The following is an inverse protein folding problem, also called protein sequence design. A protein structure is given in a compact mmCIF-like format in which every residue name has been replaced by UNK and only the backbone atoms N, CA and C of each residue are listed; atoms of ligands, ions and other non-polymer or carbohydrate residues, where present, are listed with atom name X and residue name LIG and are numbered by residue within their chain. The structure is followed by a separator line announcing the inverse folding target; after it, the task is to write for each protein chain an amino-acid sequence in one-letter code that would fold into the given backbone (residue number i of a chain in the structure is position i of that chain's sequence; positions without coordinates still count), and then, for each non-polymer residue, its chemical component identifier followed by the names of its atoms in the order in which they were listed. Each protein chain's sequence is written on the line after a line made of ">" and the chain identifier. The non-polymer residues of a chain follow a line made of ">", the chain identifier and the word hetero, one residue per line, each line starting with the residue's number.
data_IF_053521549606
#
_entry.id   IF_053521549606
#
_cell.length_a   1.000
_cell.length_b   1.000
_cell.length_c   1.000
_cell.angle_alpha   90.00
_cell.angle_beta   90.00
_cell.angle_gamma   90.00
#
_symmetry.space_group_name_H-M   'P 1'
#
loop_
_entity.id
_entity.type
_entity.pdbx_description
1 polymer ?
#
# COMPACT_ATOMS: atom_id res chain seq x y z
N UNK A 1 11.67 -18.07 -13.08
CA UNK A 1 11.00 -17.61 -11.41
C UNK A 1 9.78 -17.34 -11.39
N UNK A 2 8.45 -17.43 -10.69
CA UNK A 2 7.22 -17.60 -10.64
C UNK A 2 7.06 -15.76 -9.89
N UNK A 3 7.92 -16.25 -8.42
CA UNK A 3 8.09 -14.46 -7.75
C UNK A 3 9.44 -14.11 -8.18
N UNK A 4 9.54 -13.18 -8.71
CA UNK A 4 10.61 -11.96 -9.05
C UNK A 4 10.76 -11.45 -7.50
N UNK A 5 11.99 -10.74 -6.87
CA UNK A 5 12.50 -10.30 -5.81
C UNK A 5 13.32 -9.42 -5.91
N UNK A 6 13.38 -8.39 -5.55
CA UNK A 6 14.41 -7.49 -4.85
C UNK A 6 14.78 -6.75 -3.74
N UNK A 7 16.01 -6.30 -2.76
CA UNK A 7 15.95 -5.97 -1.76
C UNK A 7 16.51 -4.49 -1.45
N UNK A 8 15.56 -3.37 -1.03
CA UNK A 8 15.83 -2.21 -1.36
C UNK A 8 16.50 -1.78 0.09
N UNK A 9 17.39 -1.47 0.08
CA UNK A 9 18.07 -0.55 1.46
C UNK A 9 17.92 0.78 1.52
N UNK A 10 16.52 1.05 2.35
CA UNK A 10 15.55 2.34 2.48
C UNK A 10 15.92 2.90 3.93
N UNK A 11 15.53 3.71 3.66
CA UNK A 11 15.79 4.50 6.23
C UNK A 11 14.10 3.57 5.91
N UNK A 12 14.81 3.29 6.98
CA UNK A 12 14.02 1.73 8.15
C UNK A 12 14.20 0.80 7.92
N UNK A 13 15.38 0.35 7.27
CA UNK A 13 15.53 -1.34 6.93
C UNK A 13 15.53 -1.23 5.59
N UNK A 14 15.83 -2.79 5.39
CA UNK A 14 15.71 -3.43 4.42
C UNK A 14 14.53 -3.92 3.30
N UNK A 15 14.00 -3.94 2.84
CA UNK A 15 12.27 -3.73 1.99
C UNK A 15 12.88 -4.87 1.35
N UNK A 16 11.88 -5.83 1.16
CA UNK A 16 11.74 -6.82 -0.02
C UNK A 16 10.87 -6.58 -0.63
N UNK A 17 10.92 -6.07 -1.78
CA UNK A 17 10.28 -5.81 -3.19
C UNK A 17 9.82 -7.50 -3.57
N UNK A 18 8.42 -7.72 -3.73
CA UNK A 18 8.04 -9.08 -4.34
C UNK A 18 6.89 -8.89 -5.27
N UNK A 19 7.14 -9.70 -6.81
CA UNK A 19 6.06 -9.86 -7.34
C UNK A 19 5.87 -11.04 -8.22
N UNK A 20 4.53 -11.28 -7.82
CA UNK A 20 4.41 -12.59 -8.33
C UNK A 20 4.00 -12.68 -10.11
N UNK A 21 4.63 -13.07 -10.70
CA UNK A 21 4.83 -12.65 -12.49
C UNK A 21 3.24 -13.39 -13.36
N UNK A 22 3.23 -14.74 -13.11
CA UNK A 22 1.75 -14.95 -13.35
C UNK A 22 0.21 -14.31 -13.03
N UNK A 23 0.24 -14.01 -11.47
CA UNK A 23 -0.52 -13.50 -10.92
C UNK A 23 -0.92 -12.00 -11.86
N UNK A 24 0.21 -11.72 -11.75
CA UNK A 24 0.58 -9.96 -11.98
C UNK A 24 -0.37 -10.21 -13.70
N UNK A 25 0.52 -10.96 -14.45
CA UNK A 25 0.19 -11.07 -16.04
C UNK A 25 -1.32 -11.34 -16.02
N UNK A 26 -1.97 -12.03 -14.83
CA UNK A 26 -3.53 -12.56 -15.19
C UNK A 26 -3.85 -11.88 -15.00
N UNK A 27 -3.93 -10.62 -13.83
CA UNK A 27 -4.80 -9.91 -13.19
C UNK A 27 -4.68 -8.40 -13.28
N UNK A 28 -3.77 -7.92 -14.20
CA UNK A 28 -3.12 -6.82 -14.47
C UNK A 28 -3.69 -6.67 -15.64
N UNK A 29 -4.51 -6.76 -16.20
CA UNK A 29 -5.96 -6.45 -17.23
C UNK A 29 -6.94 -5.49 -17.43
N UNK A 30 -7.72 -5.13 -18.18
CA UNK A 30 -9.20 -4.04 -18.30
C UNK A 30 -8.86 -2.68 -17.94
N UNK A 31 -7.77 -2.46 -17.98
CA UNK A 31 -6.98 -0.86 -17.67
C UNK A 31 -6.16 -0.95 -16.04
N UNK A 32 -5.78 -1.81 -16.02
CA UNK A 32 -4.33 -1.97 -15.07
C UNK A 32 -2.99 -2.41 -15.65
N UNK A 33 -3.02 -2.52 -17.32
CA UNK A 33 -1.73 -2.56 -17.53
C UNK A 33 -0.74 -1.52 -17.18
N UNK A 34 -0.93 -0.14 -16.67
CA UNK A 34 -0.26 0.59 -16.28
C UNK A 34 0.36 0.22 -15.19
N UNK A 35 -0.61 -0.42 -14.40
CA UNK A 35 0.13 -0.76 -13.09
C UNK A 35 0.81 -2.27 -12.89
N UNK A 36 1.04 -2.84 -14.06
CA UNK A 36 2.09 -4.27 -14.45
C UNK A 36 3.24 -3.52 -14.72
N UNK A 37 3.16 -2.20 -16.05
CA UNK A 37 4.18 -1.90 -16.23
C UNK A 37 5.16 -1.26 -14.75
N UNK A 38 4.50 -0.20 -14.22
CA UNK A 38 5.22 0.38 -13.15
C UNK A 38 5.74 -1.09 -12.56
N UNK A 39 5.38 -1.49 -11.88
CA UNK A 39 5.39 -2.99 -11.28
C UNK A 39 7.30 -3.51 -11.99
N UNK A 40 7.28 -3.39 -13.24
CA UNK A 40 8.35 -4.33 -13.96
C UNK A 40 9.34 -3.23 -13.66
N UNK A 41 8.94 -1.92 -13.96
CA UNK A 41 9.98 -1.08 -13.71
C UNK A 41 10.73 -0.60 -12.55
N UNK A 42 10.31 -0.67 -11.25
CA UNK A 42 11.09 -1.05 -9.89
C UNK A 42 11.70 -2.05 -9.61
N UNK A 43 12.05 -3.16 -10.28
CA UNK A 43 13.02 -3.54 -10.67
C UNK A 43 14.23 -3.13 -11.50
N UNK A 44 14.20 -2.09 -12.25
CA UNK A 44 15.28 -1.52 -12.59
C UNK A 44 15.61 -0.33 -12.41
N UNK A 45 14.75 0.45 -12.59
CA UNK A 45 14.65 2.05 -12.26
C UNK A 45 13.93 2.94 -11.07
N UNK A 46 14.08 1.98 -9.60
CA UNK A 46 13.63 2.89 -8.42
C UNK A 46 14.45 4.04 -8.01
N UNK A 47 14.18 5.06 -7.89
CA UNK A 47 14.41 6.44 -7.30
C UNK A 47 14.66 6.13 -5.78
N UNK A 48 15.67 5.37 -5.57
CA UNK A 48 16.50 5.15 -4.26
C UNK A 48 16.70 6.50 -3.82
N UNK A 49 17.26 7.44 -4.39
CA UNK A 49 17.32 8.34 -3.36
C UNK A 49 16.19 9.88 -2.80
N UNK A 50 14.97 9.05 -3.04
CA UNK A 50 13.62 9.98 -2.96
C UNK A 50 13.48 8.99 -0.98
N UNK A 51 13.66 7.80 -0.94
CA UNK A 51 13.59 7.00 0.33
C UNK A 51 14.74 7.24 1.41
N UNK A 52 15.53 8.04 1.18
CA UNK A 52 16.48 8.78 2.44
C UNK A 52 16.43 9.77 3.29
N UNK A 53 15.66 10.57 2.39
CA UNK A 53 14.79 12.22 2.53
C UNK A 53 13.64 11.97 3.22
N UNK A 54 13.40 13.23 3.88
CA UNK A 54 11.91 13.79 3.73
C UNK A 54 11.11 12.81 4.59
N UNK A 55 9.57 12.82 4.68
CA UNK A 55 8.18 12.16 5.25
C UNK A 55 8.23 10.68 4.59
N UNK A 56 7.68 9.98 5.93
CA UNK A 56 6.80 8.35 5.45
C UNK A 56 5.87 8.70 5.15
N UNK A 57 5.15 8.28 4.41
CA UNK A 57 3.61 8.07 4.96
C UNK A 57 3.12 7.11 5.93
N UNK A 58 4.68 6.06 6.90
CA UNK A 58 3.73 5.02 7.89
C UNK A 58 4.15 6.50 9.07
N UNK A 59 4.46 7.14 9.08
CA UNK A 59 4.99 8.49 9.63
C UNK A 59 4.03 9.45 10.05
N UNK A 60 2.94 9.26 9.17
CA UNK A 60 1.94 10.58 9.16
C UNK A 60 0.98 10.61 10.25
N UNK A 61 0.50 11.69 11.11
CA UNK A 61 -0.22 11.47 12.53
C UNK A 61 -1.48 12.57 12.68
N UNK A 62 -2.13 12.51 11.40
CA UNK A 62 -3.46 12.85 11.24
C UNK A 62 -4.37 12.29 10.47
N UNK A 63 -5.85 12.86 10.68
CA UNK A 63 -6.53 11.83 10.08
C UNK A 63 -7.21 12.68 8.45
N UNK A 64 -8.00 11.73 7.84
CA UNK A 64 -8.55 11.84 6.70
C UNK A 64 -10.00 12.34 7.14
N UNK A 65 -10.77 13.44 6.29
CA UNK A 65 -12.09 13.50 5.69
C UNK A 65 -12.60 12.87 5.40
N UNK A 66 -14.25 12.49 5.73
CA UNK A 66 -14.96 11.98 4.90
C UNK A 66 -14.02 10.37 4.96
N UNK A 67 -13.66 9.96 5.58
CA UNK A 67 -13.29 8.60 5.75
C UNK A 67 -14.32 7.31 6.78
N UNK A 68 -15.05 6.38 5.43
CA UNK A 68 -15.86 5.39 5.78
C UNK A 68 -15.58 4.35 5.90
N UNK A 69 -14.87 4.23 7.07
CA UNK A 69 -13.85 2.95 7.42
C UNK A 69 -14.84 1.75 7.85
N UNK A 70 -15.05 0.88 7.11
CA UNK A 70 -15.63 -0.39 7.59
C UNK A 70 -15.15 -1.48 8.45
N UNK A 71 -15.35 -1.92 9.44
CA UNK A 71 -14.95 -2.59 10.09
C UNK A 71 -15.31 -4.23 9.64
N UNK A 72 -14.45 -5.23 9.57
CA UNK A 72 -15.06 -6.46 8.35
C UNK A 72 -14.60 -7.57 9.48
N UNK A 73 -14.75 -7.98 10.97
CA UNK A 73 -14.27 -8.85 11.46
C UNK A 73 -14.49 -10.54 10.69
N UNK A 74 -13.65 -11.14 10.78
CA UNK A 74 -13.58 -12.33 9.88
C UNK A 74 -13.95 -12.26 8.41
N UNK A 75 -13.09 -11.31 7.76
CA UNK A 75 -12.49 -10.90 6.43
C UNK A 75 -11.56 -11.94 6.03
N UNK A 76 -11.55 -12.31 4.54
CA UNK A 76 -10.43 -13.58 4.13
C UNK A 76 -9.54 -13.11 4.74
N UNK A 77 -8.71 -11.66 4.20
CA UNK A 77 -7.72 -11.30 4.91
C UNK A 77 -7.06 -11.81 6.33
N UNK A 78 -8.06 -12.25 7.30
CA UNK A 78 -7.85 -12.08 8.62
C UNK A 78 -7.32 -13.41 8.98
N UNK A 79 -7.76 -14.65 7.77
CA UNK A 79 -7.79 -15.64 7.79
C UNK A 79 -6.20 -16.02 7.35
N UNK A 80 -6.30 -15.73 6.00
CA UNK A 80 -5.00 -15.71 5.37
C UNK A 80 -3.50 -15.17 6.44
N UNK A 81 -4.06 -13.78 7.31
CA UNK A 81 -2.77 -13.64 8.06
C UNK A 81 -2.66 -14.51 9.20
N UNK A 82 -3.93 -15.46 9.91
CA UNK A 82 -4.02 -16.52 10.94
C UNK A 82 -2.49 -17.45 9.95
N UNK A 83 -3.17 -17.89 8.65
CA UNK A 83 -2.18 -18.77 8.07
C UNK A 83 -1.12 -18.80 7.82
N UNK A 84 -0.75 -17.48 7.63
CA UNK A 84 0.62 -16.73 6.88
C UNK A 84 1.88 -16.74 8.62
N UNK A 85 1.11 -16.12 9.69
CA UNK A 85 1.54 -16.14 10.74
C UNK A 85 2.20 -17.87 10.93
N UNK A 86 1.18 -18.94 11.09
CA UNK A 86 1.64 -20.00 11.69
C UNK A 86 2.28 -20.62 10.46
N UNK A 87 1.87 -20.64 9.29
CA UNK A 87 3.17 -21.48 7.98
C UNK A 87 4.54 -20.91 7.67
N UNK A 88 4.60 -19.88 7.67
CA UNK A 88 5.99 -18.89 8.32
C UNK A 88 6.60 -18.96 9.40
N UNK A 89 6.04 -19.59 10.28
CA UNK A 89 6.60 -19.33 11.87
C UNK A 89 7.93 -19.66 11.66
N UNK A 90 8.64 -20.53 11.40
CA UNK A 90 9.59 -20.74 11.88
C UNK A 90 10.46 -20.15 10.33
N UNK A 91 9.70 -19.98 9.20
CA UNK A 91 10.72 -19.69 7.89
C UNK A 91 10.67 -18.28 7.77
N UNK A 92 10.18 -17.14 8.46
CA UNK A 92 10.74 -15.70 8.92
C UNK A 92 10.43 -15.36 10.30
N UNK A 93 11.28 -14.37 10.34
CA UNK A 93 11.52 -13.65 12.11
C UNK A 93 10.80 -12.67 12.13
N UNK A 94 10.02 -11.58 11.11
CA UNK A 94 9.22 -10.78 11.18
C UNK A 94 7.87 -11.29 10.80
N UNK A 95 6.49 -11.02 11.28
CA UNK A 95 4.93 -11.29 10.89
C UNK A 95 4.79 -10.43 9.97
N UNK A 96 5.10 -9.23 9.30
CA UNK A 96 4.94 -8.77 8.24
C UNK A 96 5.95 -9.54 6.95
N UNK A 97 6.83 -10.02 6.94
CA UNK A 97 7.59 -11.25 6.00
C UNK A 97 6.78 -12.66 6.30
N UNK A 98 5.90 -13.13 6.88
CA UNK A 98 5.46 -14.31 7.28
C UNK A 98 3.76 -14.06 7.01
N UNK A 99 3.60 -12.76 6.78
CA UNK A 99 1.96 -12.64 6.50
C UNK A 99 2.24 -12.13 4.79
N UNK A 100 2.92 -11.15 4.41
CA UNK A 100 3.21 -10.84 3.00
C UNK A 100 3.68 -12.21 2.05
N UNK A 101 4.36 -12.80 2.50
CA UNK A 101 5.41 -14.17 1.53
C UNK A 101 3.86 -15.07 1.20
N UNK A 102 2.82 -15.20 2.60
CA UNK A 102 2.05 -16.19 2.41
C UNK A 102 1.15 -16.00 1.53
N UNK A 103 0.60 -14.79 1.61
CA UNK A 103 -0.22 -14.62 0.79
C UNK A 103 0.14 -14.51 -0.66
N UNK A 104 1.62 -13.30 -0.41
CA UNK A 104 2.14 -13.66 -2.23
C UNK A 104 2.12 -15.12 -2.89
N UNK A 105 2.46 -16.02 -1.73
CA UNK A 105 2.09 -17.30 -2.40
C UNK A 105 1.06 -18.25 -2.67
N UNK A 106 0.19 -17.88 -1.81
CA UNK A 106 -1.15 -19.02 -1.20
C UNK A 106 -2.36 -18.35 -1.86
N UNK A 107 -2.51 -16.54 -1.82
CA UNK A 107 -3.74 -16.08 -2.21
C UNK A 107 -3.27 -16.07 -3.67
N UNK A 108 -4.57 -16.33 -4.53
CA UNK A 108 -4.59 -16.29 -6.02
C UNK A 108 -4.73 -14.40 -6.31
N UNK A 109 -5.17 -13.57 -5.70
CA UNK A 109 -4.73 -12.22 -5.69
C UNK A 109 -4.07 -11.38 -5.34
N UNK A 110 -3.38 -11.91 -5.04
CA UNK A 110 -2.05 -11.29 -4.43
C UNK A 110 -0.71 -11.17 -5.30
N UNK A 111 -0.51 -9.75 -5.17
CA UNK A 111 0.22 -9.75 -6.93
C UNK A 111 1.85 -9.17 -6.54
N UNK A 112 1.93 -8.43 -5.14
CA UNK A 112 3.03 -7.82 -4.86
C UNK A 112 3.31 -7.36 -3.77
N UNK A 113 4.21 -7.60 -2.83
CA UNK A 113 5.11 -7.08 -1.57
C UNK A 113 5.93 -6.14 -1.58
N UNK A 114 5.67 -5.53 -0.38
CA UNK A 114 6.82 -4.35 -0.09
C UNK A 114 7.83 -3.28 -1.32
N UNK A 115 6.32 -2.96 -1.99
CA UNK A 115 6.49 -1.96 -3.21
C UNK A 115 6.38 -0.38 -3.03
N UNK A 116 8.14 -0.33 -3.61
CA UNK A 116 7.94 1.23 -3.12
C UNK A 116 7.99 2.36 -3.62
N UNK A 117 7.29 3.44 -3.48
CA UNK A 117 6.08 4.35 -3.79
C UNK A 117 6.46 5.71 -3.26
N UNK A 118 6.39 6.89 -4.21
CA UNK A 118 6.49 8.36 -3.67
C UNK A 118 5.40 9.37 -4.49
N UNK A 119 5.32 10.34 -3.73
CA UNK A 119 4.82 11.53 -4.17
C UNK A 119 5.40 12.68 -3.99
N UNK A 120 5.84 13.53 -5.31
CA UNK A 120 6.56 14.64 -5.09
C UNK A 120 5.64 15.80 -4.71
N UNK A 121 6.49 16.78 -4.15
CA UNK A 121 5.91 18.12 -3.65
C UNK A 121 5.03 18.81 -4.47
N UNK A 122 5.33 18.65 -5.72
CA UNK A 122 4.58 19.71 -6.40
C UNK A 122 3.22 18.91 -7.43
N UNK A 123 3.29 17.88 -7.22
CA UNK A 123 2.10 16.58 -7.15
C UNK A 123 0.90 17.01 -6.57
N UNK A 124 0.81 17.78 -5.08
CA UNK A 124 -0.27 17.95 -4.43
C UNK A 124 -0.12 19.80 -3.89
N UNK A 125 -1.66 19.76 -4.07
CA UNK A 125 -1.76 21.39 -3.45
C UNK A 125 -1.48 21.29 -2.29
N UNK A 126 -1.04 22.27 -1.71
CA UNK A 126 -0.83 22.53 0.19
C UNK A 126 0.42 21.29 0.75
N UNK A 127 1.25 20.49 0.15
CA UNK A 127 1.80 19.30 0.40
C UNK A 127 2.78 19.79 1.43
N UNK A 128 3.08 21.57 1.50
CA UNK A 128 4.31 22.02 2.30
C UNK A 128 3.58 21.93 3.82
N UNK A 129 2.01 21.91 3.77
CA UNK A 129 1.08 23.01 4.90
C UNK A 129 1.28 21.16 5.76
N UNK A 130 0.73 20.29 4.48
CA UNK A 130 0.34 18.71 4.98
C UNK A 130 1.57 18.15 5.76
N UNK A 131 2.62 17.94 5.10
CA UNK A 131 4.05 17.29 5.62
C UNK A 131 4.91 18.64 5.83
N UNK A 132 5.07 19.80 6.22
CA UNK A 132 5.85 19.82 6.57
C UNK A 132 7.09 19.72 5.87
N UNK A 133 7.42 19.77 4.81
CA UNK A 133 8.71 19.29 3.96
C UNK A 133 8.53 19.69 2.53
N UNK A 134 9.46 19.95 1.79
CA UNK A 134 9.71 19.76 0.69
C UNK A 134 10.50 18.86 -0.08
N UNK A 135 10.71 17.58 0.52
CA UNK A 135 11.25 16.43 0.28
C UNK A 135 9.81 15.30 -0.34
N UNK A 136 10.13 14.76 -1.19
CA UNK A 136 9.35 13.64 -1.44
C UNK A 136 8.25 12.45 -0.60
N UNK A 137 7.64 12.59 -0.07
CA UNK A 137 6.93 11.55 0.44
C UNK A 137 6.98 10.23 -0.08
N UNK A 138 7.40 9.40 1.33
CA UNK A 138 7.40 8.36 0.59
C UNK A 138 7.06 6.84 1.24
N UNK A 139 6.87 5.76 0.99
CA UNK A 139 6.85 4.91 1.17
C UNK A 139 6.85 3.30 1.25
N UNK A 140 6.53 1.82 1.52
CA UNK A 140 6.26 0.66 1.26
C UNK A 140 4.99 0.08 1.34
N UNK A 141 4.22 -0.51 0.27
CA UNK A 141 3.14 -0.85 0.11
C UNK A 141 3.70 -2.25 0.54
N UNK A 142 2.75 -2.57 1.89
CA UNK A 142 3.10 -4.40 2.54
C UNK A 142 2.54 -5.12 1.82
N UNK A 143 0.95 -5.06 0.53
CA UNK A 143 0.55 -5.87 -0.10
C UNK A 143 -0.24 -4.94 -0.81
N UNK A 144 -0.28 -5.93 -2.14
CA UNK A 144 -1.20 -5.08 -3.65
C UNK A 144 -1.87 -6.63 -4.17
N UNK A 145 -3.08 -6.51 -3.64
CA UNK A 145 -4.05 -7.34 -4.86
C UNK A 145 -5.13 -7.21 -5.84
N UNK A 146 -5.72 -7.62 -6.75
CA UNK A 146 -6.43 -7.09 -7.61
C UNK A 146 -7.62 -7.93 -7.29
N UNK A 147 -8.68 -7.60 -7.09
CA UNK A 147 -10.36 -8.62 -7.02
C UNK A 147 -11.14 -7.01 -7.34
N UNK A 148 -12.26 -8.05 -7.84
CA UNK A 148 -13.14 -7.52 -8.98
C UNK A 148 -12.66 -5.91 -9.47
N UNK A 149 -11.35 -6.37 -10.58
CA UNK A 149 -11.13 -5.32 -10.91
C UNK A 149 -10.45 -3.62 -10.37
N UNK A 150 -10.57 -4.04 -9.20
CA UNK A 150 -9.84 -2.92 -8.16
C UNK A 150 -8.34 -3.30 -7.75
N UNK A 151 -7.62 -2.23 -7.74
CA UNK A 151 -6.23 -2.44 -6.79
C UNK A 151 -6.70 -2.20 -4.77
N UNK A 152 -6.63 -3.31 -4.44
CA UNK A 152 -6.21 -3.20 -3.18
C UNK A 152 -4.99 -3.05 -2.52
N UNK A 153 -4.78 -1.63 -1.87
CA UNK A 153 -3.63 -0.88 -0.93
C UNK A 153 -4.20 -1.80 0.56
N UNK A 154 -2.66 -2.60 0.90
CA UNK A 154 -3.10 -3.40 2.12
C UNK A 154 -1.74 -3.19 3.23
N UNK A 155 -2.19 -2.76 4.04
CA UNK A 155 -1.06 -2.57 5.20
C UNK A 155 -1.25 -3.87 6.42
N UNK A 156 -0.07 -4.69 6.55
CA UNK A 156 -0.41 -5.27 7.97
C UNK A 156 0.03 -4.58 9.35
N UNK A 157 -1.11 -4.83 10.48
CA UNK A 157 -1.03 -3.84 11.31
C UNK A 157 -0.99 -5.05 12.17
N UNK A 158 0.11 -5.10 13.17
CA UNK A 158 -0.26 -6.16 14.32
C UNK A 158 -1.29 -5.60 15.79
N UNK A 159 -2.28 -6.09 15.63
CA UNK A 159 -3.58 -5.70 16.79
C UNK A 159 -4.03 -4.24 15.88
N UNK A 160 -4.41 -4.15 14.68
CA UNK A 160 -5.22 -3.17 13.86
C UNK A 160 -5.91 -2.28 14.23
N UNK A 161 -7.00 -3.27 15.66
CA UNK A 161 -8.03 -1.97 16.27
C UNK A 161 -7.34 -1.49 16.73
N UNK A 162 -5.73 -1.15 17.01
CA UNK A 162 -5.34 -0.25 18.26
C UNK A 162 -4.67 0.56 16.79
N UNK A 163 -5.04 0.78 15.90
CA UNK A 163 -4.26 1.41 14.52
C UNK A 163 -5.02 2.85 14.57
N UNK A 164 -4.41 4.53 14.76
CA UNK A 164 -5.21 5.32 14.31
C UNK A 164 -5.11 6.51 13.40
N UNK A 165 -3.47 6.10 12.24
CA UNK A 165 -3.63 6.52 11.11
C UNK A 165 -2.96 5.46 10.06
N UNK A 166 -3.24 4.47 10.45
CA UNK A 166 -3.32 2.85 8.74
C UNK A 166 -4.03 3.67 7.83
N UNK A 167 -5.36 4.01 8.07
CA UNK A 167 -6.04 4.45 7.11
C UNK A 167 -4.79 5.59 6.49
N UNK A 168 -4.58 6.30 6.70
CA UNK A 168 -4.08 7.79 6.35
C UNK A 168 -2.80 7.16 5.83
N UNK A 169 -2.03 6.34 6.22
CA UNK A 169 -0.92 5.84 5.67
C UNK A 169 -1.40 4.67 3.95
N UNK A 170 -2.65 4.32 4.19
CA UNK A 170 -2.49 3.57 2.89
C UNK A 170 -3.64 3.70 2.02
N UNK A 171 -4.55 5.63 2.50
CA UNK A 171 -4.65 6.38 1.62
C UNK A 171 -3.51 6.89 0.91
N UNK A 172 -2.39 7.21 1.43
CA UNK A 172 -1.48 8.09 0.49
C UNK A 172 -0.54 6.77 -0.38
N UNK A 173 -0.60 5.72 0.13
CA UNK A 173 0.01 4.71 -1.20
C UNK A 173 -1.30 5.20 -2.04
N UNK A 174 -2.34 4.81 -1.78
CA UNK A 174 -3.48 4.66 -3.21
C UNK A 174 -3.26 5.94 -3.86
N UNK A 175 -2.70 7.31 -3.41
CA UNK A 175 -2.31 8.38 -4.21
C UNK A 175 -1.39 8.16 -4.97
N UNK A 176 -0.39 7.44 -4.14
CA UNK A 176 1.32 7.86 -4.70
C UNK A 176 0.36 6.98 -6.48
N UNK A 177 0.80 5.65 -5.76
CA UNK A 177 0.64 4.50 -6.52
C UNK A 177 -0.91 4.98 -7.97
N UNK A 178 -1.55 6.04 -7.67
CA UNK A 178 -2.51 6.38 -8.58
C UNK A 178 -1.93 7.34 -9.23
N UNK A 179 -0.91 8.13 -8.96
CA UNK A 179 -0.20 9.16 -9.84
C UNK A 179 0.97 8.83 -9.91
N UNK A 180 1.42 7.48 -10.29
CA UNK A 180 2.71 6.85 -10.75
C UNK A 180 2.27 6.11 -11.99
N UNK A 181 0.85 5.42 -12.08
CA UNK A 181 0.18 4.74 -12.89
C UNK A 181 -0.33 5.54 -13.80
N UNK A 182 -0.95 6.61 -13.36
CA UNK A 182 -2.30 7.23 -14.14
C UNK A 182 -3.71 6.77 -13.97
N UNK A 183 -3.79 5.70 -13.08
CA UNK A 183 -4.72 4.95 -12.73
C UNK A 183 -5.94 6.43 -11.56
N UNK A 184 -6.76 5.89 -12.12
CA UNK A 184 -8.12 7.02 -11.36
C UNK A 184 -7.83 6.39 -9.62
N UNK A 185 -8.08 6.96 -8.55
CA UNK A 185 -8.52 6.44 -7.30
C UNK A 185 -9.90 5.54 -7.89
N UNK A 186 -10.95 5.83 -7.93
CA UNK A 186 -12.15 5.00 -8.22
C UNK A 186 -11.81 3.40 -8.05
N UNK A 187 -10.48 3.23 -8.86
CA UNK A 187 -10.25 2.24 -9.03
C UNK A 187 -9.21 1.40 -8.07
N UNK A 188 -9.12 2.38 -6.84
CA UNK A 188 -8.38 1.63 -5.62
C UNK A 188 -9.54 1.02 -4.28
N UNK A 189 -9.32 0.13 -3.31
CA UNK A 189 -9.56 0.10 -2.37
C UNK A 189 -8.27 -0.12 -1.40
N UNK A 190 -8.59 0.44 -0.03
CA UNK A 190 -7.78 0.77 1.09
C UNK A 190 -7.86 -0.09 2.09
N UNK A 191 -7.04 -0.66 2.65
CA UNK A 191 -7.56 -1.14 4.27
C UNK A 191 -5.83 -1.24 4.48
N UNK A 192 -6.17 -1.88 6.53
CA UNK A 192 -5.84 -2.31 7.05
C UNK A 192 -6.07 -3.34 7.81
N UNK A 193 -4.82 -4.42 8.23
CA UNK A 193 -5.44 -5.95 9.00
C UNK A 193 -4.87 -6.35 9.76
N UNK A 194 -4.99 -6.99 10.80
CA UNK A 194 -4.43 -8.22 11.30
C UNK A 194 -5.23 -10.01 11.27
N UNK A 195 -5.12 -10.70 11.91
CA UNK A 195 -5.61 -11.86 12.13
C UNK A 195 -6.90 -12.03 12.84
N UNK A 196 -7.27 -10.78 13.35
CA UNK A 196 -8.63 -10.81 13.91
C UNK A 196 -9.46 -9.78 13.46
N UNK A 197 -9.58 -8.53 12.94
CA UNK A 197 -9.86 -7.23 13.07
C UNK A 197 -9.16 -6.83 10.93
N UNK A 198 -10.00 -6.20 10.26
CA UNK A 198 -9.68 -6.07 8.84
C UNK A 198 -10.70 -4.73 8.79
N UNK A 199 -10.08 -3.55 8.33
CA UNK A 199 -10.56 -2.18 8.47
C UNK A 199 -10.45 -2.11 6.82
N UNK A 200 -11.72 -1.57 6.07
CA UNK A 200 -11.77 -1.16 4.51
C UNK A 200 -12.13 0.13 4.39
N UNK A 201 -11.60 0.78 3.45
CA UNK A 201 -12.46 1.92 3.16
C UNK A 201 -12.54 2.04 1.40
N UNK A 202 -12.82 3.04 1.05
CA UNK A 202 -13.01 3.75 -0.41
C UNK A 202 -12.45 4.72 -0.81
N UNK A 203 -10.81 4.90 -0.68
CA UNK A 203 -9.97 6.40 -0.92
C UNK A 203 -10.69 7.35 -1.91
N UNK A 204 -11.14 7.18 -2.80
CA UNK A 204 -11.74 8.11 -3.81
C UNK A 204 -12.84 9.15 -3.35
N UNK A 205 -13.50 8.49 -1.72
CA UNK A 205 -14.19 10.15 -1.44
C UNK A 205 -13.43 10.31 -0.10
N UNK A 206 -12.36 9.80 0.34
CA UNK A 206 -11.31 10.39 1.68
C UNK A 206 -11.18 12.03 0.77
N UNK A 207 -10.80 12.74 2.01
CA UNK A 207 -10.07 14.73 1.74
C UNK A 207 -9.50 14.41 2.59
N UNK A 208 -8.21 15.35 2.43
CA UNK A 208 -7.24 16.12 3.20
C UNK A 208 -8.20 17.00 4.55
N UNK A 209 -7.46 16.66 5.50
CA UNK A 209 -8.42 17.73 6.70
C UNK A 209 -7.84 18.77 6.68
N UNK A 210 -7.86 19.91 5.80
CA UNK A 210 -7.61 21.24 5.41
C UNK A 210 -9.06 21.81 5.00
N UNK A 211 -9.07 22.59 6.00
CA UNK A 211 -10.05 23.33 6.78
C UNK A 211 -10.91 24.98 5.55
N UNK A 212 -10.98 24.17 4.33
CA UNK A 212 -11.70 24.51 3.29
C UNK A 212 -12.40 24.01 2.25
N UNK A 213 -13.66 24.27 2.18
CA UNK A 213 -14.90 23.41 1.33
C UNK A 213 -13.85 23.05 -0.09
N UNK A 214 -14.40 21.74 -1.07
CA UNK A 214 -13.93 21.93 -2.34
C UNK A 214 -14.13 22.39 -3.59
N UNK A 215 -15.31 23.06 -3.18
CA UNK A 215 -16.19 24.23 -3.84
C UNK A 215 -15.39 25.76 -4.22
N UNK A 216 -14.06 25.67 -3.99
CA UNK A 216 -13.08 26.26 -3.92
C UNK A 216 -12.17 26.34 -4.65
N UNK A 217 -11.98 25.48 -5.83
CA UNK A 217 -11.25 24.58 -6.75
C UNK A 217 -11.71 24.68 -8.10
#
# INVERSE_FOLDING_TARGET
>A
MVIRNFSFDHKGGFYHYRVHYDKMNKLCSNGLEPLKSFLESMFQDCPDKYFFTGPRSSSLKFKLSNLDLKNAPHHELCLLTHHGLEHNKERYSTNHSKVQVFMLEQDTTSIACELPIWLLPEELDLYKDIFNSEEPLTGHIDLIRIQDNKIWILDYKPKAQKEKFAATQTFFYALMLSKRTNISLENFRCGYFDNLNCYLFDPNVCNLPITKSIQEF
#
